data_IF_666728946140
#
_entry.id   IF_666728946140
#
_cell.length_a   1.000
_cell.length_b   1.000
_cell.length_c   1.000
_cell.angle_alpha   90.00
_cell.angle_beta   90.00
_cell.angle_gamma   90.00
#
_symmetry.space_group_name_H-M   'P 1'
#
loop_
_entity.id
_entity.type
_entity.pdbx_description
1 polymer ?
#
# COMPACT_ATOMS: atom_id res chain seq x y z
N UNK A 1 -23.57 2.78 -5.80
CA UNK A 1 -23.19 3.24 -6.90
C UNK A 1 -21.92 4.01 -6.72
N UNK A 2 -20.47 3.88 -7.13
CA UNK A 2 -19.50 4.27 -7.05
C UNK A 2 -19.77 6.19 -7.89
N UNK A 3 -19.32 7.39 -7.49
CA UNK A 3 -19.23 8.50 -8.25
C UNK A 3 -18.69 8.09 -9.44
N UNK A 4 -18.44 8.99 -10.12
CA UNK A 4 -18.32 9.25 -11.64
C UNK A 4 -16.95 9.87 -11.54
N UNK A 5 -15.55 9.27 -11.65
CA UNK A 5 -14.55 10.35 -11.72
C UNK A 5 -13.43 9.66 -10.16
N UNK A 6 -14.09 8.93 -9.27
CA UNK A 6 -13.81 8.43 -8.17
C UNK A 6 -12.64 8.01 -8.60
N UNK A 7 -11.43 8.04 -8.06
CA UNK A 7 -10.41 7.28 -7.55
C UNK A 7 -10.48 5.77 -7.16
N UNK A 8 -10.05 5.02 -7.34
CA UNK A 8 -10.56 3.77 -6.94
C UNK A 8 -9.05 3.65 -5.96
N UNK A 9 -9.49 2.91 -4.31
CA UNK A 9 -8.88 2.91 -3.66
C UNK A 9 -8.12 0.85 -3.72
N UNK A 10 -7.32 0.33 -3.33
CA UNK A 10 -6.69 -1.00 -4.07
C UNK A 10 -5.92 -1.47 -2.88
N UNK A 11 -6.62 -2.14 -2.12
CA UNK A 11 -5.84 -3.03 -0.71
C UNK A 11 -5.79 -4.15 -1.33
N UNK A 12 -4.17 -4.42 -0.79
CA UNK A 12 -2.91 -5.73 -1.22
C UNK A 12 -2.56 -6.27 -0.23
N UNK A 13 -2.91 -7.23 0.39
CA UNK A 13 -1.93 -7.67 1.18
C UNK A 13 -0.62 -8.61 0.33
N UNK A 14 0.69 -8.06 1.64
CA UNK A 14 1.77 -8.55 1.00
C UNK A 14 2.31 -9.26 2.42
N UNK A 15 3.54 -10.19 1.95
CA UNK A 15 4.41 -10.95 2.73
C UNK A 15 5.00 -10.12 3.75
N UNK A 16 5.50 -8.75 2.56
CA UNK A 16 6.32 -7.81 3.70
C UNK A 16 6.20 -6.22 3.35
N UNK A 17 6.04 -5.77 3.96
CA UNK A 17 5.89 -4.22 3.62
C UNK A 17 6.79 -3.21 3.12
N UNK A 18 8.13 -4.00 4.00
CA UNK A 18 9.21 -3.18 3.57
C UNK A 18 9.60 -2.73 2.10
N UNK A 19 9.60 -4.56 1.63
CA UNK A 19 10.66 -5.24 0.50
C UNK A 19 9.54 -4.66 -0.54
N UNK A 20 8.43 -4.57 -0.22
CA UNK A 20 7.10 -4.01 -1.51
C UNK A 20 7.30 -2.58 -1.09
N UNK A 21 7.40 -1.62 -0.50
CA UNK A 21 7.73 -0.55 -0.36
C UNK A 21 8.97 -0.16 -1.69
N UNK A 22 10.00 -0.70 -1.16
CA UNK A 22 11.69 -0.97 -2.04
C UNK A 22 11.33 -1.59 -3.33
N UNK A 23 10.54 -2.06 -3.58
CA UNK A 23 10.08 -2.65 -5.06
C UNK A 23 9.71 -1.52 -5.69
N UNK A 24 8.52 -0.81 -4.82
CA UNK A 24 7.88 0.20 -5.51
C UNK A 24 8.70 1.27 -6.17
N UNK A 25 9.57 1.86 -5.24
CA UNK A 25 10.45 2.52 -5.35
C UNK A 25 11.60 2.45 -5.91
N UNK A 26 11.98 1.02 -6.65
CA UNK A 26 12.65 1.22 -7.45
C UNK A 26 11.97 1.06 -9.14
N UNK A 27 10.84 1.45 -9.10
CA UNK A 27 9.73 1.87 -10.38
C UNK A 27 9.73 3.27 -10.26
N UNK A 28 10.43 3.84 -9.51
CA UNK A 28 9.69 5.30 -9.37
C UNK A 28 8.65 6.11 -8.40
N UNK A 29 7.87 4.79 -7.71
CA UNK A 29 6.73 4.81 -7.20
C UNK A 29 7.02 5.49 -5.65
N UNK A 30 6.69 6.91 -5.06
CA UNK A 30 6.76 7.06 -3.94
C UNK A 30 5.96 6.39 -3.13
N UNK A 31 6.53 5.80 -2.01
CA UNK A 31 6.06 5.52 -1.15
C UNK A 31 5.31 6.40 0.32
N UNK A 32 4.53 6.40 0.91
CA UNK A 32 4.54 6.56 2.26
C UNK A 32 5.58 5.94 3.42
N UNK A 33 6.29 6.87 4.16
CA UNK A 33 6.00 5.26 5.68
C UNK A 33 5.60 4.49 6.19
N UNK A 34 6.46 3.55 6.22
CA UNK A 34 5.61 2.48 6.53
C UNK A 34 4.67 2.49 8.03
N UNK A 35 3.74 2.33 8.23
CA UNK A 35 2.68 2.83 9.70
C UNK A 35 2.81 1.34 9.92
N UNK A 36 3.19 1.41 11.57
CA UNK A 36 3.70 -0.21 12.08
C UNK A 36 2.60 -0.03 12.82
N UNK A 37 1.51 -0.87 13.08
CA UNK A 37 0.73 -1.10 13.77
C UNK A 37 0.96 -2.12 14.80
N UNK A 38 0.24 -2.59 15.78
CA UNK A 38 0.23 -3.69 16.76
C UNK A 38 0.11 -4.79 16.06
N UNK A 39 -0.87 -4.85 14.82
CA UNK A 39 -1.71 -6.02 14.46
C UNK A 39 -0.76 -6.05 12.50
N UNK A 40 -0.27 -4.96 12.28
CA UNK A 40 0.25 -5.19 11.01
C UNK A 40 1.01 -3.98 10.36
N UNK A 41 1.70 -3.92 9.25
CA UNK A 41 2.12 -2.99 8.68
C UNK A 41 1.38 -2.40 7.31
N UNK A 42 1.02 -1.14 7.27
CA UNK A 42 0.86 -0.60 6.19
C UNK A 42 1.43 0.35 5.68
N UNK A 43 1.64 0.55 3.77
CA UNK A 43 2.02 1.53 3.24
C UNK A 43 0.89 2.12 2.63
N UNK A 44 0.98 3.40 1.59
CA UNK A 44 0.15 4.08 1.20
C UNK A 44 1.18 4.58 -0.23
N UNK A 45 0.43 4.74 -1.13
CA UNK A 45 0.94 4.85 -2.34
C UNK A 45 -0.16 5.50 -3.41
N UNK A 46 0.02 6.09 -4.30
CA UNK A 46 -0.70 6.71 -5.21
C UNK A 46 -0.06 6.36 -6.49
N UNK A 47 -0.53 5.60 -7.52
CA UNK A 47 -0.03 5.26 -8.88
C UNK A 47 0.04 6.56 -9.77
N UNK A 48 0.60 6.45 -11.10
CA UNK A 48 0.79 7.48 -12.34
C UNK A 48 -1.18 8.06 -12.58
N UNK A 49 -1.68 7.08 -12.24
CA UNK A 49 -3.28 7.17 -13.30
C UNK A 49 -3.80 7.91 -11.67
N UNK A 50 -3.17 7.72 -10.96
CA UNK A 50 -4.27 8.78 -9.70
C UNK A 50 -5.12 7.48 -8.75
N UNK A 51 -4.58 6.18 -8.70
CA UNK A 51 -5.84 5.45 -7.95
C UNK A 51 -4.50 5.02 -6.53
N UNK A 52 -5.39 5.18 -5.62
CA UNK A 52 -4.74 5.06 -4.23
C UNK A 52 -4.66 3.30 -4.13
N UNK A 53 -3.59 3.45 -3.71
CA UNK A 53 -3.08 1.61 -3.31
C UNK A 53 -2.38 1.74 -1.79
N UNK A 54 -3.21 0.16 -1.35
CA UNK A 54 -2.75 0.04 0.24
C UNK A 54 -2.30 -1.26 0.42
N UNK A 55 -0.94 -1.29 0.81
CA UNK A 55 -0.68 -2.15 0.65
C UNK A 55 -0.02 -2.75 2.31
N UNK A 56 -0.51 -3.88 2.90
CA UNK A 56 -1.22 -4.44 4.18
C UNK A 56 -0.19 -5.83 4.37
N UNK A 57 0.19 -5.74 5.59
CA UNK A 57 1.44 -6.43 5.89
C UNK A 57 1.12 -7.36 6.91
N UNK A 58 0.10 -8.16 6.85
CA UNK A 58 -0.51 -8.70 8.41
C UNK A 58 0.62 -9.56 9.36
N UNK A 59 0.70 -9.07 10.63
CA UNK A 59 1.33 -10.02 11.96
C UNK A 59 1.00 -11.01 12.20
N UNK A 60 1.47 -11.70 11.69
CA UNK A 60 0.25 -13.08 12.09
C UNK A 60 1.07 -13.79 13.69
N UNK A 61 0.04 -13.47 14.93
CA UNK A 61 0.40 -14.23 16.47
C UNK A 61 1.54 -15.43 15.90
N UNK A 62 2.86 -15.72 16.51
CA UNK A 62 3.09 -17.06 16.15
C UNK A 62 3.17 -17.83 17.70
#
# INVERSE_FOLDING_TARGET
>A
MMPEGSSQFIQVVVADADEACAALRRRGVKCSEVDEQPWGRFVRFDDPDGNRWALQQIIAPS
#
